data_IF_964192155944
#
_entry.id   IF_964192155944
#
_cell.length_a   1.000
_cell.length_b   1.000
_cell.length_c   1.000
_cell.angle_alpha   90.00
_cell.angle_beta   90.00
_cell.angle_gamma   90.00
#
_symmetry.space_group_name_H-M   'P 1'
#
loop_
_entity.id
_entity.type
_entity.pdbx_description
1 polymer ?
#
# COMPACT_ATOMS: atom_id res chain seq x y z
N UNK A 1 18.92 17.93 -8.12
CA UNK A 1 18.73 16.37 -7.63
C UNK A 1 17.33 16.16 -8.57
N UNK A 2 17.90 15.11 -9.58
CA UNK A 2 16.95 14.55 -10.26
C UNK A 2 16.24 12.97 -10.00
N UNK A 3 15.23 12.51 -9.78
CA UNK A 3 14.30 11.14 -8.91
C UNK A 3 13.74 10.96 -9.98
N UNK A 4 13.55 9.57 -10.23
CA UNK A 4 12.90 8.94 -10.74
C UNK A 4 12.16 8.16 -9.94
N UNK A 5 10.45 7.78 -9.41
CA UNK A 5 9.90 6.93 -8.86
C UNK A 5 9.71 6.06 -9.84
N UNK A 6 9.54 4.60 -9.96
CA UNK A 6 9.11 3.54 -10.56
C UNK A 6 7.64 3.21 -9.70
N UNK A 7 6.31 3.34 -9.96
CA UNK A 7 5.58 2.25 -9.43
C UNK A 7 4.62 1.93 -10.41
N UNK A 8 4.26 0.35 -10.54
CA UNK A 8 3.43 0.09 -11.34
C UNK A 8 2.28 0.53 -11.62
N UNK A 9 1.54 1.06 -10.49
CA UNK A 9 0.35 1.83 -10.61
C UNK A 9 -0.39 2.90 -9.70
N UNK A 10 -0.98 3.77 -10.08
CA UNK A 10 -1.11 4.88 -9.51
C UNK A 10 -2.22 5.07 -9.48
N UNK A 11 -2.67 3.55 -10.03
CA UNK A 11 -4.78 3.87 -9.90
C UNK A 11 -5.72 3.76 -8.57
N UNK A 12 -6.44 4.46 -8.13
CA UNK A 12 -7.37 4.45 -6.85
C UNK A 12 -7.40 3.64 -6.09
N UNK A 13 -7.69 1.94 -6.35
CA UNK A 13 -7.83 0.91 -6.26
C UNK A 13 -6.61 0.00 -6.20
N UNK A 14 -5.67 0.68 -6.33
CA UNK A 14 -4.16 -0.04 -6.19
C UNK A 14 -3.79 0.16 -4.37
N UNK A 15 -4.78 1.10 -3.88
CA UNK A 15 -4.73 1.21 -2.56
C UNK A 15 -3.23 2.12 -1.90
N UNK A 16 -2.90 1.28 -0.85
CA UNK A 16 -1.90 2.02 0.36
C UNK A 16 -0.17 2.72 -0.65
N UNK A 17 -0.11 1.79 -1.46
CA UNK A 17 1.18 2.28 -2.17
C UNK A 17 0.54 3.60 -3.16
N UNK A 18 -0.24 3.68 -3.72
CA UNK A 18 -0.82 4.83 -4.37
C UNK A 18 -0.90 5.99 -3.20
N UNK A 19 -1.34 5.88 -2.60
CA UNK A 19 -1.55 6.63 -1.69
C UNK A 19 -0.38 7.09 -1.04
N UNK A 20 0.67 6.29 -0.75
CA UNK A 20 2.27 6.86 -0.12
C UNK A 20 2.70 7.71 -1.41
N UNK A 21 2.53 7.16 -2.67
CA UNK A 21 3.30 7.54 -3.97
C UNK A 21 2.52 9.20 -3.91
N UNK A 22 1.52 9.18 -3.61
CA UNK A 22 0.87 10.88 -4.00
C UNK A 22 1.48 11.59 -2.84
N UNK A 23 1.16 11.05 -1.22
CA UNK A 23 1.86 11.71 -0.31
C UNK A 23 3.38 12.38 -0.64
N UNK A 24 4.10 11.21 -0.78
CA UNK A 24 5.81 11.12 -1.10
C UNK A 24 5.70 12.70 -2.00
N UNK A 25 5.02 12.59 -3.60
CA UNK A 25 5.63 13.36 -4.19
C UNK A 25 4.88 14.75 -4.22
N UNK A 26 4.09 14.95 -3.37
CA UNK A 26 3.29 16.61 -3.17
C UNK A 26 4.49 16.71 -2.06
N UNK A 27 5.11 16.33 -1.50
CA UNK A 27 6.56 17.10 -0.33
C UNK A 27 8.16 16.90 -1.11
N UNK A 28 8.21 15.89 -1.95
CA UNK A 28 9.54 15.50 -2.24
C UNK A 28 9.52 15.90 -3.51
N UNK A 29 8.75 16.69 -4.37
CA UNK A 29 8.59 17.15 -5.05
C UNK A 29 8.95 18.99 -5.26
N UNK A 30 8.58 19.29 -3.91
CA UNK A 30 8.83 20.99 -3.62
C UNK A 30 10.71 20.78 -3.69
N UNK A 31 11.47 19.64 -3.03
CA UNK A 31 13.08 19.75 -2.87
C UNK A 31 13.52 19.33 -3.83
N UNK A 32 13.41 18.12 -5.22
CA UNK A 32 13.53 17.28 -5.81
C UNK A 32 13.16 18.34 -7.65
N UNK A 33 13.52 17.56 -8.64
CA UNK A 33 12.91 17.74 -9.59
C UNK A 33 12.30 15.94 -9.67
N UNK A 34 11.09 15.86 -9.64
CA UNK A 34 10.71 14.46 -9.26
C UNK A 34 9.99 13.77 -10.33
N UNK A 35 10.03 12.77 -10.84
CA UNK A 35 9.54 11.93 -12.29
C UNK A 35 8.90 10.66 -11.84
N UNK A 36 7.59 10.46 -11.98
CA UNK A 36 7.23 9.34 -11.64
C UNK A 36 6.86 8.54 -12.77
N UNK A 37 7.50 7.23 -13.05
CA UNK A 37 6.69 6.35 -14.16
C UNK A 37 5.67 5.46 -13.66
N UNK A 38 4.73 5.21 -14.25
CA UNK A 38 3.76 4.11 -14.02
C UNK A 38 3.23 3.55 -15.65
N UNK A 39 2.32 2.62 -15.53
CA UNK A 39 1.64 2.23 -16.00
C UNK A 39 0.29 2.67 -16.71
N UNK A 40 -0.15 2.89 -17.79
CA UNK A 40 -1.89 3.50 -18.22
C UNK A 40 -2.81 2.96 -16.88
N UNK A 41 -3.88 3.54 -16.46
CA UNK A 41 -4.63 3.40 -15.44
C UNK A 41 -5.91 3.68 -16.27
N UNK A 42 -7.01 3.22 -15.32
CA UNK A 42 -8.42 3.59 -15.96
C UNK A 42 -9.16 4.59 -15.13
N UNK A 43 -8.39 4.72 -13.79
CA UNK A 43 -8.97 5.71 -12.28
C UNK A 43 -7.55 6.19 -11.89
N UNK A 44 -6.88 6.45 -12.73
CA UNK A 44 -4.90 7.32 -11.90
C UNK A 44 -5.67 8.43 -10.57
N UNK A 45 -4.97 8.37 -9.84
CA UNK A 45 -4.62 9.55 -8.81
C UNK A 45 -4.37 10.89 -9.38
N UNK A 46 -4.36 12.23 -9.00
CA UNK A 46 -3.86 13.32 -9.71
C UNK A 46 -2.63 13.29 -8.45
N UNK A 47 -1.13 13.42 -9.09
CA UNK A 47 -0.34 13.57 -8.04
C UNK A 47 0.70 15.23 -8.35
N UNK A 48 0.51 15.47 -7.79
CA UNK A 48 1.07 16.77 -7.59
C UNK A 48 2.48 17.07 -7.72
N UNK A 49 3.52 18.85 -7.87
CA UNK A 49 4.77 18.41 -7.43
C UNK A 49 5.26 17.49 -8.15
N UNK A 50 5.24 16.95 -9.47
CA UNK A 50 6.39 15.94 -10.38
C UNK A 50 5.50 15.91 -11.75
N UNK A 51 6.54 15.25 -12.21
CA UNK A 51 6.07 14.89 -13.50
C UNK A 51 5.64 13.67 -14.02
N UNK A 52 4.32 12.77 -14.29
CA UNK A 52 3.98 11.55 -14.75
C UNK A 52 4.32 11.35 -15.70
N UNK A 53 5.18 10.39 -15.91
CA UNK A 53 5.26 9.37 -17.20
C UNK A 53 4.50 8.00 -17.04
N UNK A 54 3.57 7.61 -18.14
CA UNK A 54 3.31 6.28 -18.69
C UNK A 54 3.78 5.83 -19.86
N UNK A 55 4.20 4.16 -19.12
CA UNK A 55 4.77 3.25 -19.77
C UNK A 55 3.98 2.04 -20.42
N UNK A 56 4.00 1.27 -21.31
CA UNK A 56 3.79 -0.58 -21.71
C UNK A 56 3.69 -1.18 -20.16
N UNK A 57 2.89 -1.95 -20.13
CA UNK A 57 3.41 -3.07 -19.41
C UNK A 57 4.31 -4.28 -20.04
N UNK A 58 4.43 -5.15 -18.76
CA UNK A 58 5.64 -5.93 -19.57
C UNK A 58 4.93 -6.78 -20.68
N UNK A 59 3.66 -6.76 -21.11
CA UNK A 59 3.28 -7.50 -21.87
C UNK A 59 3.91 -6.99 -23.52
N UNK A 60 4.13 -5.77 -23.29
CA UNK A 60 4.73 -5.09 -24.22
C UNK A 60 6.04 -4.90 -24.46
N UNK A 61 7.49 -5.65 -23.75
CA UNK A 61 8.27 -5.61 -23.37
C UNK A 61 8.85 -5.21 -23.87
N UNK A 62 9.44 -4.64 -25.50
CA UNK A 62 10.32 -4.27 -26.41
C UNK A 62 9.97 -2.68 -26.24
N UNK A 63 8.66 -2.71 -26.26
CA UNK A 63 7.94 -1.04 -25.96
C UNK A 63 8.22 -0.27 -24.74
N UNK A 64 8.31 -0.99 -24.05
CA UNK A 64 8.54 -1.10 -22.13
C UNK A 64 9.54 -0.95 -22.16
N UNK A 65 10.90 -1.30 -22.58
CA UNK A 65 12.03 -1.11 -22.49
C UNK A 65 12.85 -0.20 -23.21
N UNK A 66 12.18 0.50 -24.65
CA UNK A 66 12.52 1.50 -25.38
C UNK A 66 11.89 2.48 -24.29
N UNK A 67 11.24 2.90 -24.12
CA UNK A 67 10.37 4.23 -23.61
C UNK A 67 11.00 4.35 -22.37
N UNK A 68 11.38 3.09 -21.22
CA UNK A 68 12.04 3.28 -20.14
C UNK A 68 13.26 4.46 -20.67
N UNK A 69 14.31 3.63 -21.29
CA UNK A 69 15.08 3.64 -21.78
C UNK A 69 15.66 5.30 -22.47
N UNK A 70 14.53 5.42 -23.01
CA UNK A 70 14.47 6.67 -23.51
C UNK A 70 13.89 7.77 -22.60
N UNK A 71 13.18 7.62 -21.30
CA UNK A 71 13.39 8.35 -20.28
C UNK A 71 14.19 8.43 -19.18
N UNK A 72 15.16 7.69 -19.19
CA UNK A 72 16.48 7.58 -18.21
C UNK A 72 17.27 8.62 -18.87
N UNK A 73 17.28 8.56 -20.44
CA UNK A 73 18.40 9.63 -21.15
C UNK A 73 17.85 10.89 -21.30
N UNK A 74 16.40 10.89 -20.87
CA UNK A 74 16.00 12.48 -21.13
C UNK A 74 16.01 13.26 -20.14
N UNK A 75 15.93 12.29 -18.61
CA UNK A 75 15.66 13.21 -17.61
C UNK A 75 16.65 12.54 -16.86
N UNK A 76 17.74 11.91 -17.29
CA UNK A 76 19.60 11.32 -16.79
C UNK A 76 18.90 11.82 -14.63
N UNK A 77 18.69 10.46 -14.45
CA UNK A 77 18.28 10.76 -12.95
C UNK A 77 19.50 10.52 -12.05
N UNK A 78 19.65 11.30 -10.54
CA UNK A 78 20.88 10.72 -9.97
C UNK A 78 20.24 9.63 -9.34
N UNK A 79 18.64 9.23 -9.26
CA UNK A 79 18.36 7.85 -8.49
C UNK A 79 17.18 7.40 -9.03
N UNK A 80 17.35 6.40 -9.18
CA UNK A 80 16.16 5.63 -9.95
C UNK A 80 15.54 4.85 -8.81
N UNK A 81 14.33 4.72 -8.19
CA UNK A 81 13.30 4.23 -7.07
C UNK A 81 12.68 3.52 -7.69
N UNK A 82 12.58 2.09 -7.21
CA UNK A 82 11.56 1.33 -7.82
C UNK A 82 10.53 0.78 -6.56
N UNK A 83 9.56 0.81 -6.57
CA UNK A 83 8.76 0.56 -6.25
C UNK A 83 8.10 -0.43 -6.00
N UNK A 84 7.44 -1.54 -4.92
CA UNK A 84 6.66 -2.59 -4.87
C UNK A 84 7.86 -4.00 -5.60
N UNK A 85 7.49 -5.16 -5.40
CA UNK A 85 7.78 -6.45 -5.63
C UNK A 85 7.42 -7.27 -6.28
N UNK A 86 7.83 -8.29 -7.02
CA UNK A 86 6.79 -9.58 -7.45
C UNK A 86 6.33 -9.15 -9.20
N UNK A 87 6.64 -8.13 -9.46
CA UNK A 87 6.28 -7.91 -10.96
C UNK A 87 7.49 -7.85 -11.88
N UNK A 88 7.43 -8.38 -12.64
CA UNK A 88 8.81 -8.18 -13.69
C UNK A 88 8.99 -7.10 -14.23
N UNK A 89 8.02 -5.85 -14.39
CA UNK A 89 8.59 -4.76 -14.69
C UNK A 89 9.00 -3.92 -13.48
N UNK A 90 9.10 -4.16 -12.55
CA UNK A 90 10.13 -3.88 -11.38
C UNK A 90 11.57 -4.26 -11.53
N UNK A 91 11.46 -5.39 -11.76
CA UNK A 91 12.91 -5.83 -11.98
C UNK A 91 13.52 -5.88 -13.03
N UNK A 92 12.81 -5.49 -14.18
CA UNK A 92 13.30 -5.20 -15.49
C UNK A 92 13.80 -3.86 -15.63
N UNK A 93 13.09 -2.95 -14.51
CA UNK A 93 12.91 -1.45 -14.65
C UNK A 93 14.31 -1.28 -13.98
N UNK A 94 14.77 -1.86 -13.08
CA UNK A 94 15.66 -1.50 -12.04
C UNK A 94 16.84 -2.38 -13.23
N UNK A 95 16.64 -3.61 -13.80
CA UNK A 95 18.37 -4.02 -14.56
C UNK A 95 18.62 -3.13 -15.53
N UNK A 96 17.64 -2.51 -16.45
CA UNK A 96 18.03 -1.75 -17.49
C UNK A 96 18.67 -0.56 -16.91
N UNK A 97 18.40 0.20 -15.51
CA UNK A 97 18.72 1.39 -14.97
C UNK A 97 20.43 1.26 -14.67
N UNK A 98 20.35 -0.22 -14.00
CA UNK A 98 21.40 -0.62 -13.37
C UNK A 98 23.15 -0.85 -15.00
N UNK A 99 22.22 -1.43 -15.81
CA UNK A 99 23.02 -1.67 -17.17
C UNK A 99 23.16 -0.39 -17.28
N UNK A 100 22.81 1.05 -17.14
CA UNK A 100 23.23 2.33 -17.60
C UNK A 100 23.82 2.90 -16.15
N UNK A 101 24.56 2.20 -14.98
CA UNK A 101 25.28 2.66 -13.98
C UNK A 101 24.16 3.37 -13.36
N UNK A 102 23.14 3.64 -13.13
CA UNK A 102 22.09 4.13 -12.38
C UNK A 102 21.87 3.58 -10.94
N UNK A 103 22.03 4.05 -9.69
CA UNK A 103 21.68 4.12 -8.50
C UNK A 103 20.31 3.88 -7.93
N UNK A 104 20.17 2.46 -7.09
CA UNK A 104 18.97 1.97 -7.46
C UNK A 104 18.71 2.09 -5.55
N UNK A 105 17.29 2.22 -5.58
CA UNK A 105 16.82 2.23 -4.50
C UNK A 105 15.74 1.20 -4.43
N UNK A 106 15.39 0.26 -4.05
CA UNK A 106 13.71 -0.31 -3.90
C UNK A 106 13.25 -0.60 -2.67
N UNK A 107 11.98 -0.36 -2.62
CA UNK A 107 10.81 -0.33 -1.90
C UNK A 107 10.25 -1.32 -1.44
N UNK A 108 10.35 -2.39 -0.98
CA UNK A 108 9.56 -3.21 -0.94
C UNK A 108 7.67 -3.14 -0.72
N UNK A 109 7.50 -1.75 0.28
CA UNK A 109 5.92 -2.07 0.49
C UNK A 109 5.49 -3.28 1.34
N UNK A 110 5.87 -4.04 2.04
CA UNK A 110 5.65 -4.97 2.68
C UNK A 110 5.29 -6.26 1.90
N UNK A 111 6.11 -6.54 0.70
CA UNK A 111 5.42 -7.22 -0.04
C UNK A 111 6.58 -8.52 0.21
N UNK A 112 7.50 -8.21 0.62
CA UNK A 112 8.58 -9.65 1.32
C UNK A 112 8.32 -9.78 2.79
N UNK A 113 7.41 -9.51 3.41
CA UNK A 113 6.82 -9.82 4.65
C UNK A 113 6.96 -11.71 4.60
N UNK A 114 7.23 -12.32 5.86
CA UNK A 114 6.72 -13.67 5.33
C UNK A 114 5.97 -14.41 4.91
N UNK A 115 4.91 -14.03 5.48
CA UNK A 115 3.33 -14.68 5.16
C UNK A 115 2.94 -14.47 3.94
N UNK A 116 3.38 -13.39 3.16
CA UNK A 116 3.34 -12.68 1.83
C UNK A 116 4.43 -13.77 0.72
N UNK A 117 5.37 -14.03 1.35
CA UNK A 117 6.40 -15.11 0.30
C UNK A 117 5.58 -16.33 0.69
N UNK A 118 5.18 -17.01 1.32
CA UNK A 118 4.29 -18.15 2.11
C UNK A 118 3.37 -18.36 1.43
N UNK A 119 2.77 -17.36 0.42
CA UNK A 119 1.41 -17.47 -0.49
C UNK A 119 1.42 -17.60 -1.58
N UNK A 120 1.53 -18.61 -2.17
CA UNK A 120 1.97 -19.66 -3.80
C UNK A 120 2.98 -19.82 -3.78
N UNK A 121 3.78 -19.82 -2.60
CA UNK A 121 5.42 -19.95 -2.44
C UNK A 121 5.40 -20.67 -4.08
N UNK A 122 5.10 -22.46 -4.14
CA UNK A 122 5.61 -22.73 -4.95
C UNK A 122 5.26 -22.50 -6.52
N UNK A 123 4.27 -21.90 -7.04
CA UNK A 123 3.37 -21.89 -7.78
C UNK A 123 4.22 -20.64 -8.32
N UNK A 124 4.24 -19.52 -7.50
CA UNK A 124 4.71 -18.21 -8.25
C UNK A 124 5.76 -17.53 -7.96
N UNK A 125 5.93 -17.45 -5.81
CA UNK A 125 7.33 -16.84 -5.73
C UNK A 125 8.53 -17.37 -5.72
N UNK A 126 8.54 -18.74 -5.81
CA UNK A 126 10.04 -20.07 -5.98
C UNK A 126 10.21 -19.54 -7.79
N UNK A 127 9.15 -19.52 -8.54
CA UNK A 127 9.64 -18.99 -10.12
C UNK A 127 10.68 -16.98 -9.88
N UNK A 128 9.11 -16.51 -9.45
CA UNK A 128 9.88 -14.76 -9.43
C UNK A 128 11.56 -14.68 -8.83
N UNK A 129 11.50 -15.17 -7.15
CA UNK A 129 12.56 -14.90 -6.84
C UNK A 129 14.23 -15.94 -7.69
N UNK A 130 13.80 -17.20 -8.34
CA UNK A 130 14.82 -17.57 -9.21
C UNK A 130 15.10 -16.63 -10.39
N UNK A 131 13.94 -16.30 -11.11
CA UNK A 131 14.32 -15.50 -12.46
C UNK A 131 14.66 -14.20 -12.36
N UNK A 132 14.67 -13.64 -11.24
CA UNK A 132 14.42 -12.13 -11.06
C UNK A 132 14.37 -11.31 -10.09
N UNK A 133 13.30 -12.02 -8.88
CA UNK A 133 13.27 -10.89 -7.86
C UNK A 133 14.50 -11.29 -6.73
N UNK A 134 15.29 -12.09 -6.59
CA UNK A 134 16.23 -12.03 -5.36
C UNK A 134 17.34 -11.38 -5.85
N UNK A 135 17.53 -11.33 -7.32
CA UNK A 135 18.75 -10.83 -7.98
C UNK A 135 18.35 -8.91 -8.11
N UNK A 136 16.79 -8.75 -8.57
CA UNK A 136 16.35 -7.31 -8.03
C UNK A 136 16.98 -6.94 -6.43
N UNK A 137 16.84 -7.63 -5.55
CA UNK A 137 17.52 -7.25 -4.00
C UNK A 137 18.82 -7.08 -3.93
N UNK A 138 19.01 -8.28 -4.03
CA UNK A 138 21.10 -8.10 -4.09
C UNK A 138 21.54 -6.98 -4.28
N UNK A 139 21.26 -6.73 -5.52
CA UNK A 139 22.06 -5.78 -6.68
C UNK A 139 21.36 -4.18 -6.39
N UNK A 140 20.13 -4.13 -5.34
CA UNK A 140 19.19 -2.90 -4.90
C UNK A 140 20.76 -2.00 -4.51
N UNK A 141 21.09 -0.60 -4.52
CA UNK A 141 22.25 0.20 -3.65
C UNK A 141 21.60 0.44 -2.06
N UNK A 142 20.30 0.67 -1.93
CA UNK A 142 19.36 0.69 -0.53
C UNK A 142 18.24 -0.22 -0.74
N UNK A 143 18.02 -0.52 0.61
CA UNK A 143 16.52 -1.01 0.41
C UNK A 143 16.04 0.01 1.37
N UNK A 144 14.86 0.53 1.20
CA UNK A 144 13.78 1.30 1.65
C UNK A 144 13.29 0.14 2.26
N UNK A 145 12.93 0.32 3.92
CA UNK A 145 12.00 -0.11 5.02
C UNK A 145 10.93 0.93 5.16
N UNK A 146 9.64 0.65 5.56
CA UNK A 146 8.57 1.36 5.88
C UNK A 146 8.55 1.67 7.46
N UNK A 147 9.08 0.49 7.93
CA UNK A 147 9.07 0.35 9.25
C UNK A 147 9.95 -0.82 10.28
N UNK A 148 10.34 -0.98 11.35
CA UNK A 148 11.85 -1.49 11.97
C UNK A 148 11.29 -2.92 11.54
N UNK A 149 9.86 -3.41 11.71
CA UNK A 149 9.68 -5.06 11.33
C UNK A 149 9.56 -5.11 10.11
N UNK A 150 9.11 -4.26 8.73
CA UNK A 150 9.97 -4.36 7.40
C UNK A 150 11.47 -4.55 7.75
N UNK A 151 12.19 -3.90 7.94
CA UNK A 151 13.53 -4.05 7.87
C UNK A 151 14.33 -5.38 8.99
N UNK A 152 13.96 -5.60 9.87
CA UNK A 152 14.05 -7.11 10.43
C UNK A 152 13.74 -8.32 9.69
N UNK A 153 12.71 -8.57 9.21
CA UNK A 153 12.11 -9.41 7.95
C UNK A 153 13.02 -9.10 6.36
N UNK A 154 13.26 -8.18 6.14
CA UNK A 154 14.74 -8.11 5.29
C UNK A 154 16.01 -8.43 5.66
N UNK A 155 16.10 -8.04 7.21
CA UNK A 155 17.41 -8.51 7.57
C UNK A 155 17.48 -10.35 7.55
N UNK A 156 16.18 -10.94 7.98
CA UNK A 156 16.44 -12.48 8.12
C UNK A 156 16.00 -12.94 6.66
N UNK A 157 15.75 -12.35 5.42
CA UNK A 157 15.98 -13.11 4.03
C UNK A 157 17.44 -12.49 3.44
N UNK A 158 18.05 -11.56 4.33
CA UNK A 158 19.73 -11.79 4.18
C UNK A 158 20.31 -11.58 2.64
N UNK A 159 19.77 -11.30 1.63
CA UNK A 159 19.69 -10.65 0.71
C UNK A 159 20.57 -9.88 0.39
N UNK A 160 20.46 -9.01 1.27
CA UNK A 160 20.51 -7.22 1.21
C UNK A 160 20.69 -6.48 2.48
N UNK A 161 21.93 -5.67 2.84
CA UNK A 161 21.91 -5.30 4.66
C UNK A 161 21.96 -4.15 4.30
N UNK A 162 22.34 -3.30 3.58
CA UNK A 162 21.83 -1.39 3.12
C UNK A 162 20.71 -1.69 3.45
N UNK A 163 19.97 -1.34 4.30
CA UNK A 163 18.81 -0.93 4.22
C UNK A 163 18.26 0.33 5.54
N UNK A 164 17.56 1.17 4.57
CA UNK A 164 17.05 2.21 5.53
C UNK A 164 15.74 2.41 5.78
N UNK A 165 15.53 2.64 7.07
CA UNK A 165 14.22 2.94 7.34
C UNK A 165 13.53 4.35 7.04
N UNK A 166 12.64 4.51 6.48
CA UNK A 166 11.58 5.76 6.41
C UNK A 166 10.65 5.63 6.58
N UNK A 167 9.59 5.89 7.52
CA UNK A 167 8.20 5.96 7.57
C UNK A 167 7.68 6.35 6.58
N UNK A 168 5.96 5.80 5.99
CA UNK A 168 5.19 6.50 5.51
C UNK A 168 4.83 7.98 6.24
N UNK A 169 5.06 9.31 5.40
CA UNK A 169 4.10 10.07 6.04
C UNK A 169 2.58 10.45 6.20
N UNK A 170 2.61 11.13 6.94
CA UNK A 170 0.80 11.61 7.10
C UNK A 170 0.84 13.09 7.22
N UNK A 171 -0.39 13.73 6.18
CA UNK A 171 -0.69 15.18 6.36
C UNK A 171 -1.33 15.19 7.63
N UNK A 172 -0.59 15.97 8.33
CA UNK A 172 -0.87 16.35 10.25
C UNK A 172 -1.94 17.50 9.95
N UNK A 173 -1.82 18.25 9.05
CA UNK A 173 -2.57 19.56 8.88
C UNK A 173 -3.93 19.38 8.50
N UNK A 174 -4.36 18.36 8.02
CA UNK A 174 -5.69 17.69 7.51
C UNK A 174 -6.42 17.05 8.58
N UNK A 175 -5.66 16.85 9.66
CA UNK A 175 -6.41 15.81 11.48
C UNK A 175 -6.86 16.78 12.08
N UNK A 176 -8.16 16.59 12.10
CA UNK A 176 -8.92 17.83 12.99
C UNK A 176 -8.86 17.04 14.36
N UNK A 177 -7.90 17.38 15.20
CA UNK A 177 -7.97 16.42 16.67
C UNK A 177 -9.43 17.06 17.81
N UNK A 178 -9.74 15.66 18.32
CA UNK A 178 -10.72 15.95 19.24
C UNK A 178 -9.97 17.19 20.45
N UNK A 179 -11.32 17.72 20.63
CA UNK A 179 -11.14 19.09 21.72
C UNK A 179 -11.97 18.54 22.87
N UNK A 180 -13.35 16.98 22.60
CA UNK A 180 -13.59 16.51 23.85
C UNK A 180 -13.65 15.03 23.98
N UNK A 181 -13.68 14.69 24.57
CA UNK A 181 -13.84 13.01 25.03
C UNK A 181 -15.17 12.28 25.57
N UNK A 182 -15.98 13.19 25.20
CA UNK A 182 -17.94 13.19 25.66
C UNK A 182 -17.96 11.45 24.75
N UNK A 183 -18.74 10.62 25.60
CA UNK A 183 -19.06 9.00 25.08
C UNK A 183 -19.86 9.36 23.69
N UNK A 184 -19.84 8.83 22.86
CA UNK A 184 -20.75 9.15 21.56
C UNK A 184 -20.86 7.49 20.97
N UNK A 185 -20.69 6.68 22.11
CA UNK A 185 -20.92 4.87 21.63
C UNK A 185 -20.59 4.76 20.17
N UNK A 186 -19.58 4.70 19.82
CA UNK A 186 -19.14 4.63 18.28
C UNK A 186 -17.88 3.77 17.89
N UNK A 187 -17.84 2.68 17.62
CA UNK A 187 -17.25 2.06 17.05
C UNK A 187 -17.16 1.91 15.46
N UNK A 188 -15.65 2.44 15.13
CA UNK A 188 -14.91 2.28 14.49
C UNK A 188 -13.93 1.68 13.35
N UNK A 189 -14.13 0.10 12.11
CA UNK A 189 -13.47 -0.14 12.04
C UNK A 189 -12.79 0.42 10.41
N UNK A 190 -11.29 0.38 9.81
CA UNK A 190 -11.45 1.46 8.98
C UNK A 190 -10.17 0.59 8.35
N UNK A 191 -10.75 0.00 7.20
CA UNK A 191 -9.95 -0.83 6.45
C UNK A 191 -10.21 -1.11 4.76
N UNK A 192 -9.25 -1.87 4.10
CA UNK A 192 -9.94 -2.54 2.74
C UNK A 192 -10.20 -3.86 3.73
N UNK A 193 -11.64 -4.12 2.72
CA UNK A 193 -12.46 -5.09 3.95
C UNK A 193 -11.57 -6.42 3.18
N UNK A 194 -11.00 -6.84 3.80
CA UNK A 194 -10.44 -8.46 2.93
C UNK A 194 -10.13 -9.31 5.00
N UNK A 195 -9.77 -10.53 4.33
CA UNK A 195 -9.98 -11.82 5.14
C UNK A 195 -8.58 -11.67 6.16
N UNK A 196 -7.81 -10.66 5.69
CA UNK A 196 -6.23 -10.57 6.36
C UNK A 196 -6.76 -9.51 7.91
N UNK A 197 -7.76 -8.59 7.35
CA UNK A 197 -7.46 -7.60 8.43
C UNK A 197 -8.71 -8.03 9.43
N UNK A 198 -9.70 -9.35 9.52
CA UNK A 198 -9.59 -9.94 10.62
C UNK A 198 -11.30 -9.35 11.08
N UNK A 199 -11.86 -9.01 10.32
CA UNK A 199 -13.26 -8.36 10.35
C UNK A 199 -14.24 -9.34 11.21
N UNK A 200 -13.86 -10.48 10.61
CA UNK A 200 -14.68 -11.58 11.35
C UNK A 200 -14.80 -12.07 12.77
N UNK A 201 -13.66 -11.74 12.91
CA UNK A 201 -12.81 -11.57 14.90
C UNK A 201 -13.59 -10.58 15.21
N UNK A 202 -13.64 -9.47 14.47
CA UNK A 202 -14.08 -7.97 15.15
C UNK A 202 -15.56 -8.32 15.40
N UNK A 203 -16.84 -9.45 14.37
CA UNK A 203 -17.81 -9.71 14.38
C UNK A 203 -18.33 -10.66 15.86
N UNK A 204 -17.28 -11.46 15.30
CA UNK A 204 -18.03 -12.72 16.38
C UNK A 204 -17.46 -12.15 17.82
N UNK A 205 -16.66 -11.12 18.39
CA UNK A 205 -16.34 -10.58 19.43
C UNK A 205 -17.71 -9.59 20.16
N UNK A 206 -17.96 -8.68 18.81
CA UNK A 206 -19.63 -7.93 19.09
C UNK A 206 -20.63 -9.07 19.64
N UNK A 207 -20.33 -10.40 18.73
CA UNK A 207 -21.59 -10.93 19.47
C UNK A 207 -21.51 -11.07 20.50
N UNK A 208 -20.29 -12.04 21.26
CA UNK A 208 -20.37 -11.94 22.35
C UNK A 208 -20.66 -11.11 23.12
N UNK A 209 -20.62 -9.66 22.91
CA UNK A 209 -20.78 -8.41 23.61
C UNK A 209 -21.71 -7.98 23.76
N UNK A 210 -22.68 -8.40 23.04
CA UNK A 210 -23.75 -7.64 22.02
C UNK A 210 -24.76 -6.95 23.70
N UNK A 211 -24.94 -7.56 24.84
CA UNK A 211 -25.59 -7.20 25.63
C UNK A 211 -24.88 -5.95 25.95
N UNK A 212 -23.42 -5.93 26.10
CA UNK A 212 -22.96 -4.49 27.00
C UNK A 212 -22.79 -3.31 25.55
N UNK A 213 -23.30 -4.16 24.22
CA UNK A 213 -22.97 -3.21 23.47
C UNK A 213 -24.18 -2.84 22.39
N UNK A 214 -25.10 -3.20 23.14
CA UNK A 214 -26.66 -2.81 22.86
C UNK A 214 -27.02 -1.43 22.09
N UNK A 215 -26.29 -0.72 22.65
CA UNK A 215 -26.21 1.08 22.57
C UNK A 215 -25.43 1.64 21.54
N UNK A 216 -23.99 0.89 21.23
CA UNK A 216 -22.73 1.09 19.99
C UNK A 216 -23.45 1.10 18.92
N UNK A 217 -23.19 1.89 18.31
CA UNK A 217 -22.94 1.88 16.27
C UNK A 217 -21.87 1.10 16.09
N UNK A 218 -21.44 0.38 15.10
CA UNK A 218 -20.32 -0.14 15.06
C UNK A 218 -20.36 -0.33 13.61
N UNK A 219 -19.57 0.95 12.83
CA UNK A 219 -19.15 0.95 11.50
C UNK A 219 -17.81 0.85 10.87
N UNK A 220 -17.94 -0.30 10.04
CA UNK A 220 -17.33 -1.18 9.22
C UNK A 220 -17.15 0.00 7.70
N UNK A 221 -16.02 0.23 7.58
CA UNK A 221 -15.80 1.85 6.86
C UNK A 221 -14.50 0.72 5.52
N UNK A 222 -14.66 0.66 4.31
CA UNK A 222 -13.78 0.06 3.49
C UNK A 222 -14.79 -0.78 2.41
N UNK A 223 -13.74 -1.10 0.82
CA UNK A 223 -13.65 -1.57 -0.07
C UNK A 223 -13.28 -3.01 0.12
N UNK A 224 -13.93 -3.90 -0.49
CA UNK A 224 -13.46 -5.43 -0.97
C UNK A 224 -13.76 -6.03 -1.80
N UNK A 225 -13.73 -7.07 -2.04
CA UNK A 225 -14.45 -8.36 -2.67
C UNK A 225 -15.95 -8.83 -2.28
N UNK A 226 -16.69 -8.12 -3.34
CA UNK A 226 -18.51 -8.07 -2.70
C UNK A 226 -18.78 -9.78 -2.18
N UNK A 227 -18.48 -10.48 -2.39
CA UNK A 227 -18.63 -11.70 -2.28
C UNK A 227 -18.02 -12.16 -0.45
N UNK A 228 -17.04 -11.33 -0.23
CA UNK A 228 -16.81 -11.96 1.04
C UNK A 228 -16.98 -10.49 1.96
N UNK A 229 -17.54 -9.61 1.90
CA UNK A 229 -18.54 -8.32 2.13
C UNK A 229 -19.71 -8.91 2.54
N UNK A 230 -20.36 -9.48 1.60
CA UNK A 230 -22.30 -10.38 2.10
C UNK A 230 -21.92 -11.31 3.18
N UNK A 231 -21.01 -12.39 2.72
CA UNK A 231 -20.39 -13.56 3.98
C UNK A 231 -20.26 -12.57 5.51
N UNK A 232 -19.58 -11.62 5.35
CA UNK A 232 -19.71 -11.15 6.74
C UNK A 232 -21.00 -10.07 7.00
N UNK A 233 -21.52 -10.19 5.98
CA UNK A 233 -23.11 -8.89 6.51
C UNK A 233 -23.90 -10.23 6.68
N UNK A 234 -23.62 -11.44 6.15
CA UNK A 234 -24.82 -12.85 6.99
C UNK A 234 -24.39 -13.34 7.89
N UNK A 235 -22.96 -13.39 8.07
CA UNK A 235 -22.72 -13.56 9.41
C UNK A 235 -23.04 -12.90 10.68
N UNK A 236 -22.98 -11.69 10.49
CA UNK A 236 -23.89 -10.63 11.40
C UNK A 236 -25.33 -10.94 11.70
N UNK A 237 -25.82 -11.53 10.62
CA UNK A 237 -27.57 -11.78 10.58
C UNK A 237 -27.69 -13.18 11.57
N UNK A 238 -26.44 -14.10 11.36
CA UNK A 238 -27.02 -15.27 12.07
C UNK A 238 -26.26 -15.42 13.77
N UNK A 239 -25.29 -14.16 13.41
CA UNK A 239 -25.15 -14.00 15.14
C UNK A 239 -25.78 -13.33 15.72
N UNK A 240 -27.37 -12.47 15.57
CA UNK A 240 -28.24 -11.76 15.68
C UNK A 240 -27.92 -9.98 16.31
N UNK A 241 -26.58 -9.61 15.35
CA UNK A 241 -26.11 -8.75 15.64
C UNK A 241 -26.34 -7.10 14.32
N UNK A 242 -26.87 -7.71 13.34
CA UNK A 242 -27.19 -7.10 12.54
C UNK A 242 -27.48 -5.80 12.72
N UNK A 243 -28.46 -5.40 13.35
CA UNK A 243 -28.94 -3.67 14.24
C UNK A 243 -27.89 -2.71 14.45
N UNK A 244 -26.09 -3.68 14.84
CA UNK A 244 -25.17 -3.04 15.57
C UNK A 244 -24.09 -2.57 14.86
N UNK A 245 -24.36 -3.18 13.43
CA UNK A 245 -23.22 -3.42 12.40
C UNK A 245 -23.78 -2.44 11.53
N UNK A 246 -22.70 -1.40 10.64
CA UNK A 246 -23.31 -1.15 9.78
C UNK A 246 -21.99 -0.72 8.55
N UNK A 247 -22.04 -1.04 7.69
CA UNK A 247 -21.27 -1.51 6.36
C UNK A 247 -21.33 -0.14 5.61
N UNK A 248 -20.56 1.00 5.62
CA UNK A 248 -20.60 2.37 4.84
C UNK A 248 -19.73 1.80 3.76
N UNK A 249 -19.40 1.57 3.26
CA UNK A 249 -18.22 1.23 2.26
C UNK A 249 -17.47 1.94 2.34
N UNK A 250 -16.81 2.56 0.82
CA UNK A 250 -15.33 3.75 0.69
C UNK A 250 -15.55 4.78 1.14
N UNK A 251 -14.48 4.98 2.69
CA UNK A 251 -14.49 6.75 2.72
C UNK A 251 -13.27 7.43 2.56
N UNK A 252 -13.38 8.66 2.24
CA UNK A 252 -11.56 8.37 1.80
C UNK A 252 -11.62 10.52 2.13
N UNK A 253 -10.43 11.06 2.13
CA UNK A 253 -10.72 12.43 2.28
C UNK A 253 -11.11 12.79 3.95
N UNK A 254 -11.65 13.96 4.17
CA UNK A 254 -12.19 14.36 5.15
C UNK A 254 -13.81 13.53 5.70
N UNK A 255 -14.10 13.13 4.84
CA UNK A 255 -14.88 12.17 5.48
C UNK A 255 -14.69 10.57 6.30
N UNK A 256 -13.17 9.89 5.89
CA UNK A 256 -12.62 9.44 6.59
C UNK A 256 -11.86 10.29 7.64
N UNK A 257 -11.65 11.06 8.34
CA UNK A 257 -10.79 12.15 9.15
C UNK A 257 -12.54 12.23 10.15
N UNK A 258 -13.15 12.69 9.97
CA UNK A 258 -14.91 12.87 10.32
C UNK A 258 -15.21 11.49 11.10
N UNK A 259 -15.16 10.12 10.39
CA UNK A 259 -15.02 9.23 11.26
C UNK A 259 -14.16 9.03 12.63
N UNK A 260 -13.13 9.00 12.14
CA UNK A 260 -12.14 9.03 13.27
C UNK A 260 -12.42 9.61 14.58
N UNK A 261 -12.59 11.10 14.01
CA UNK A 261 -13.15 12.14 15.24
C UNK A 261 -14.12 11.31 15.64
N UNK A 262 -15.45 10.79 15.21
CA UNK A 262 -16.74 10.92 15.59
C UNK A 262 -16.54 9.13 16.62
N UNK A 263 -15.43 8.47 16.37
CA UNK A 263 -15.33 7.04 17.12
C UNK A 263 -14.80 7.30 18.51
N UNK A 264 -15.81 6.46 19.30
CA UNK A 264 -15.05 6.42 20.66
C UNK A 264 -13.44 5.33 20.76
N UNK A 265 -14.06 4.56 19.83
CA UNK A 265 -12.82 3.32 19.85
C UNK A 265 -12.60 3.01 17.89
N UNK A 266 -11.30 2.71 18.06
CA UNK A 266 -10.65 2.38 16.70
C UNK A 266 -10.23 1.05 16.44
N UNK A 267 -11.11 0.21 16.28
CA UNK A 267 -10.40 -1.18 15.84
C UNK A 267 -10.39 -2.01 14.55
N UNK A 268 -8.81 -2.41 14.60
CA UNK A 268 -8.36 -3.03 13.25
C UNK A 268 -7.50 -4.68 13.98
N UNK A 269 -8.43 -5.88 14.00
CA UNK A 269 -8.09 -7.11 14.70
C UNK A 269 -6.69 -7.59 13.07
N UNK A 270 -5.98 -6.80 12.72
CA UNK A 270 -5.20 -7.36 11.70
C UNK A 270 -4.54 -8.57 12.13
N UNK A 271 -4.11 -10.03 11.24
CA UNK A 271 -3.74 -10.82 11.46
C UNK A 271 -2.18 -10.29 10.87
N UNK A 272 -1.35 -9.23 10.59
CA UNK A 272 -0.58 -8.64 9.77
C UNK A 272 -0.39 -7.39 10.09
#
# INVERSE_FOLDING_TARGET
MKIIHYIPSIDRTSGGTTAYMQLLANELGKLVELNIVSHVSNNPVNIGNCQVHYIPTFNQYRKMKRQWLFLLNEINPDIVHINCCWMPGCALTQKWSQELNYKIVLTPHGMLEPWIIKRHYWTRKIPALLLYQKNAIIKANYLHATANSEKENLLKIGYNKNIEIIANGIEIEKITLKTSWKRRKKILFLSRIHVKKGINFLIESIALLKNDLKDYVINIAGEGDENYINELKQLTIQLGIANYIHFIGGVYGEQKWKLFKEADLFILPTHS
#
